data_IF_815915152736
#
_entry.id   IF_815915152736
#
_cell.length_a   1.000
_cell.length_b   1.000
_cell.length_c   1.000
_cell.angle_alpha   90.00
_cell.angle_beta   90.00
_cell.angle_gamma   90.00
#
_symmetry.space_group_name_H-M   'P 1'
#
loop_
_entity.id
_entity.type
_entity.pdbx_description
1 polymer ?
#
# COMPACT_ATOMS: atom_id res chain seq x y z
N UNK A 1 -17.29 -25.13 -20.13
CA UNK A 1 -17.78 -23.59 -20.10
C UNK A 1 -17.33 -22.88 -18.78
N UNK A 2 -16.31 -21.82 -18.96
CA UNK A 2 -16.11 -20.86 -17.77
C UNK A 2 -16.96 -19.96 -17.58
N UNK A 3 -17.30 -20.06 -16.44
CA UNK A 3 -18.49 -19.03 -16.11
C UNK A 3 -17.13 -17.84 -14.84
N UNK A 4 -17.56 -16.83 -15.76
CA UNK A 4 -16.40 -16.01 -15.14
C UNK A 4 -17.10 -14.44 -15.14
N UNK A 5 -16.96 -13.64 -14.20
CA UNK A 5 -17.88 -12.54 -13.86
C UNK A 5 -16.82 -11.23 -13.62
N UNK A 6 -16.97 -10.56 -14.67
CA UNK A 6 -16.35 -8.76 -14.77
C UNK A 6 -16.14 -8.58 -13.32
N UNK A 7 -15.75 -7.87 -12.54
CA UNK A 7 -16.13 -7.13 -11.20
C UNK A 7 -14.80 -5.85 -11.18
N UNK A 8 -15.65 -4.96 -10.86
CA UNK A 8 -14.63 -3.36 -10.57
C UNK A 8 -14.13 -3.15 -9.83
N UNK A 9 -12.39 -3.00 -9.18
CA UNK A 9 -12.42 -2.53 -8.20
C UNK A 9 -11.52 -1.01 -8.50
N UNK A 10 -11.92 0.25 -8.60
CA UNK A 10 -11.25 1.62 -8.82
C UNK A 10 -11.31 1.45 -10.36
N UNK A 11 -10.24 1.68 -10.97
CA UNK A 11 -10.24 1.85 -12.32
C UNK A 11 -9.40 0.19 -12.97
N UNK A 12 -9.75 -0.18 -11.91
CA UNK A 12 -9.32 -1.95 -12.35
C UNK A 12 -10.28 -2.73 -12.58
N UNK A 13 -10.19 -3.68 -13.59
CA UNK A 13 -11.00 -4.80 -14.16
C UNK A 13 -10.42 -6.30 -13.60
N UNK A 14 -11.31 -6.85 -12.48
CA UNK A 14 -10.76 -8.38 -12.78
C UNK A 14 -11.76 -8.90 -12.89
N UNK A 15 -11.21 -10.27 -13.47
CA UNK A 15 -12.10 -11.52 -14.09
C UNK A 15 -11.68 -12.24 -12.72
N UNK A 16 -12.63 -12.58 -12.04
CA UNK A 16 -13.34 -13.41 -10.77
C UNK A 16 -14.16 -14.13 -11.21
N UNK A 17 -13.72 -15.47 -10.83
CA UNK A 17 -14.37 -17.00 -11.42
C UNK A 17 -15.48 -16.73 -10.01
N UNK A 18 -16.59 -18.04 -10.68
CA UNK A 18 -17.60 -17.85 -9.99
C UNK A 18 -17.54 -18.43 -8.31
N UNK A 19 -16.10 -18.63 -8.26
CA UNK A 19 -15.73 -19.50 -6.85
C UNK A 19 -14.94 -18.42 -5.74
N UNK A 20 -15.59 -17.21 -6.63
CA UNK A 20 -15.07 -16.20 -5.67
C UNK A 20 -13.42 -15.78 -5.96
N UNK A 21 -12.43 -16.87 -6.30
CA UNK A 21 -11.11 -17.10 -6.71
C UNK A 21 -10.62 -16.13 -8.24
N UNK A 22 -9.58 -15.56 -7.73
CA UNK A 22 -9.31 -14.40 -9.20
C UNK A 22 -8.59 -15.41 -9.90
N UNK A 23 -8.85 -15.72 -10.76
CA UNK A 23 -7.98 -16.55 -12.24
C UNK A 23 -6.60 -16.13 -12.56
N UNK A 24 -5.68 -16.59 -12.01
CA UNK A 24 -4.27 -16.59 -11.94
C UNK A 24 -3.52 -16.11 -10.55
N UNK A 25 -1.97 -16.43 -10.65
CA UNK A 25 -1.30 -15.95 -9.62
C UNK A 25 -1.14 -14.66 -9.13
N UNK A 26 -1.88 -15.11 -7.39
CA UNK A 26 -1.88 -13.35 -6.97
C UNK A 26 -0.31 -12.30 -7.20
N UNK A 27 -1.19 -11.34 -7.66
CA UNK A 27 0.09 -10.20 -8.27
C UNK A 27 -0.17 -9.20 -7.05
N UNK A 28 1.04 -8.48 -6.75
CA UNK A 28 0.63 -7.71 -5.06
C UNK A 28 0.91 -6.45 -6.08
N UNK A 29 -0.31 -5.83 -5.29
CA UNK A 29 -0.75 -4.36 -5.59
C UNK A 29 0.23 -3.08 -5.55
N UNK A 30 0.92 -3.22 -6.81
CA UNK A 30 2.31 -2.43 -6.83
C UNK A 30 1.82 -0.74 -6.04
N UNK A 31 0.82 -0.16 -6.39
CA UNK A 31 0.52 1.31 -5.56
C UNK A 31 0.80 0.78 -3.83
N UNK A 32 0.41 -0.36 -3.38
CA UNK A 32 0.81 -0.52 -2.00
C UNK A 32 2.03 -1.18 -1.80
N UNK A 33 2.70 -1.42 -2.27
CA UNK A 33 3.74 -2.09 -2.29
C UNK A 33 5.39 -0.52 -2.19
N UNK A 34 4.45 0.66 -3.33
CA UNK A 34 5.30 1.34 -3.19
C UNK A 34 4.70 2.30 -1.78
N UNK A 35 3.80 2.18 -1.37
CA UNK A 35 2.97 3.06 -0.02
C UNK A 35 4.06 2.66 1.07
N UNK A 36 4.42 1.61 1.73
CA UNK A 36 5.02 0.42 1.98
C UNK A 36 6.52 1.21 2.34
N UNK A 37 7.31 0.94 1.18
CA UNK A 37 8.13 1.09 0.97
C UNK A 37 8.35 3.02 1.49
N UNK A 38 7.67 3.99 0.82
CA UNK A 38 7.18 5.26 0.88
C UNK A 38 7.52 5.65 2.86
N UNK A 39 6.50 5.04 3.08
CA UNK A 39 6.51 4.85 4.60
C UNK A 39 7.60 4.97 5.59
N UNK A 40 8.02 3.68 4.96
CA UNK A 40 9.87 3.24 5.53
C UNK A 40 10.24 3.80 5.43
N UNK A 41 10.89 5.01 4.54
CA UNK A 41 11.90 5.48 4.36
C UNK A 41 11.22 6.97 5.15
N UNK A 42 10.39 7.37 5.20
CA UNK A 42 9.85 8.76 6.09
C UNK A 42 10.28 8.39 7.83
N UNK A 43 9.63 7.29 7.82
CA UNK A 43 10.08 7.07 8.93
C UNK A 43 11.56 6.90 9.62
N UNK A 44 12.42 6.30 8.63
CA UNK A 44 13.97 6.34 9.05
C UNK A 44 14.04 7.86 8.70
N UNK A 45 13.49 8.64 7.92
CA UNK A 45 14.32 10.71 7.78
C UNK A 45 14.18 10.95 9.05
N UNK A 46 12.51 10.42 9.54
CA UNK A 46 12.17 10.89 11.39
C UNK A 46 13.09 10.46 12.03
N UNK A 47 13.64 9.19 12.13
CA UNK A 47 14.88 8.73 13.11
C UNK A 47 15.74 9.18 13.30
N UNK A 48 16.43 9.00 11.82
CA UNK A 48 17.68 9.28 11.59
C UNK A 48 18.27 11.38 12.00
N UNK A 49 17.37 11.90 10.58
CA UNK A 49 17.48 13.33 10.92
C UNK A 49 16.51 14.69 12.26
N UNK A 50 16.38 13.41 13.09
CA UNK A 50 15.39 13.66 14.11
C UNK A 50 14.53 15.13 13.79
N UNK A 51 13.94 14.80 12.83
CA UNK A 51 12.79 15.55 12.42
C UNK A 51 11.50 15.08 12.70
N UNK A 52 10.65 15.96 12.73
CA UNK A 52 9.07 15.94 13.32
C UNK A 52 8.10 15.65 11.72
N UNK A 53 7.23 15.23 12.08
CA UNK A 53 6.34 15.09 11.08
C UNK A 53 5.90 16.07 10.04
N UNK A 54 5.83 17.46 11.29
CA UNK A 54 5.43 18.84 10.68
C UNK A 54 6.71 19.20 9.68
N UNK A 55 8.04 19.33 10.11
CA UNK A 55 9.15 19.41 9.23
C UNK A 55 9.33 18.60 8.05
N UNK A 56 9.16 17.53 8.15
CA UNK A 56 9.42 16.48 7.24
C UNK A 56 8.40 16.81 5.79
N UNK A 57 7.17 17.00 6.50
CA UNK A 57 6.25 17.35 5.82
C UNK A 57 5.90 18.96 4.71
N UNK A 58 6.23 19.62 5.41
CA UNK A 58 7.12 21.05 4.74
C UNK A 58 7.95 20.65 3.66
N UNK A 59 9.31 20.14 4.28
CA UNK A 59 10.13 20.02 3.48
C UNK A 59 9.88 19.09 2.14
N UNK A 60 8.91 18.29 2.12
CA UNK A 60 8.20 17.52 0.80
C UNK A 60 7.20 17.96 0.10
N UNK A 61 6.60 18.87 0.57
CA UNK A 61 5.61 19.43 -0.18
C UNK A 61 4.41 19.24 0.63
N UNK A 62 3.99 18.17 1.47
CA UNK A 62 3.22 17.13 1.71
C UNK A 62 2.51 18.01 2.76
N UNK A 63 0.62 17.27 2.60
CA UNK A 63 -0.06 17.96 4.25
C UNK A 63 0.55 16.79 5.39
N UNK A 64 0.43 17.49 6.45
CA UNK A 64 0.87 16.53 7.51
C UNK A 64 -0.26 15.52 7.78
N UNK A 65 -1.14 15.55 7.40
CA UNK A 65 -2.61 14.62 7.77
C UNK A 65 -2.19 13.51 6.42
N UNK A 66 -2.32 14.06 5.22
CA UNK A 66 -1.67 12.58 4.24
C UNK A 66 -0.41 11.91 5.13
N UNK A 67 0.87 12.76 5.13
CA UNK A 67 1.76 12.18 5.83
C UNK A 67 1.66 11.07 7.09
N UNK A 68 1.16 11.68 7.81
CA UNK A 68 0.79 10.93 9.21
C UNK A 68 -0.16 9.38 8.60
N UNK A 69 -0.97 9.57 7.60
CA UNK A 69 -1.54 8.36 7.50
C UNK A 69 -1.03 6.99 6.50
N UNK A 70 0.57 7.60 5.99
CA UNK A 70 0.75 6.67 5.27
C UNK A 70 2.23 6.20 5.96
N UNK A 71 2.71 6.93 6.90
CA UNK A 71 3.98 6.68 8.28
C UNK A 71 3.09 5.53 9.14
N UNK A 72 1.77 5.52 9.24
CA UNK A 72 1.06 4.58 10.16
C UNK A 72 1.07 3.27 9.33
N UNK A 73 1.57 2.69 7.98
CA UNK A 73 2.16 1.44 7.54
C UNK A 73 3.53 0.97 7.75
N UNK A 74 4.12 2.01 8.61
CA UNK A 74 5.36 1.66 8.95
C UNK A 74 5.40 0.60 10.23
N UNK A 75 4.03 0.60 10.73
CA UNK A 75 3.58 0.05 11.71
C UNK A 75 2.72 -1.18 11.72
N UNK A 76 2.56 -1.82 10.25
CA UNK A 76 1.95 -2.62 10.26
C UNK A 76 2.63 -3.79 10.81
N UNK A 77 1.85 -5.26 10.89
CA UNK A 77 2.39 -6.64 11.70
C UNK A 77 3.38 -6.96 10.29
N UNK A 78 3.87 -7.74 10.76
CA UNK A 78 5.08 -8.34 9.44
C UNK A 78 4.22 -9.26 8.55
N UNK A 79 3.15 -9.98 9.37
CA UNK A 79 2.14 -10.80 8.63
C UNK A 79 1.06 -9.94 7.72
N UNK A 80 1.04 -8.83 8.18
CA UNK A 80 -0.11 -7.87 6.92
C UNK A 80 1.24 -7.22 5.60
N UNK A 81 2.32 -7.08 5.97
CA UNK A 81 3.09 -6.63 5.57
C UNK A 81 3.62 -7.76 4.04
N UNK A 82 3.77 -8.88 4.53
CA UNK A 82 3.92 -10.12 3.60
C UNK A 82 2.92 -10.42 3.00
N UNK A 83 1.46 -10.33 3.36
CA UNK A 83 0.45 -10.96 2.57
C UNK A 83 -0.07 -9.52 1.67
N UNK A 84 0.40 -8.30 1.68
CA UNK A 84 0.21 -7.03 0.96
C UNK A 84 1.65 -7.64 -0.31
N UNK A 85 2.87 -7.98 -0.53
CA UNK A 85 3.49 -8.39 -1.14
C UNK A 85 3.54 -9.44 -1.93
N UNK A 86 2.35 -10.47 -0.97
CA UNK A 86 2.27 -11.94 -1.46
C UNK A 86 1.03 -11.44 -2.85
N UNK A 87 0.37 -10.99 -2.59
CA UNK A 87 -0.74 -10.72 -3.63
C UNK A 87 -2.40 -10.95 -3.27
#
# INVERSE_FOLDING_TARGET
>A
RIDAAIRRTGRAVHVVHDNGMRAGTPEPQQHLVKLLHTARCWWQMLCDEQLTVTQLAARLGMSKSWMTRVMRLSFLAPEIIEAIIAG
#
